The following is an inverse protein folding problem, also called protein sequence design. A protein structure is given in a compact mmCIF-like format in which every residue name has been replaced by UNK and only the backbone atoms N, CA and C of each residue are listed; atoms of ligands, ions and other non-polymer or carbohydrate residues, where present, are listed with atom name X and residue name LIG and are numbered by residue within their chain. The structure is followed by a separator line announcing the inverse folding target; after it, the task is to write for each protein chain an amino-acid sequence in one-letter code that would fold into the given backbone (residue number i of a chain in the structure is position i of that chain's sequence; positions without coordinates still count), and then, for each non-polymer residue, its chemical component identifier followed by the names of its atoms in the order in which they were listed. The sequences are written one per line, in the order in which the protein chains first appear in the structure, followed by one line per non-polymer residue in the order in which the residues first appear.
data_IF_044486368980
#
_entry.id   IF_044486368980
#
_cell.length_a   1.000
_cell.length_b   1.000
_cell.length_c   1.000
_cell.angle_alpha   90.00
_cell.angle_beta   90.00
_cell.angle_gamma   90.00
#
_symmetry.space_group_name_H-M   'P 1'
#
loop_
_entity.id
_entity.type
_entity.pdbx_description
1 polymer ?
#
# COMPACT_ATOMS: atom_id res chain seq x y z
N UNK A 1 8.78 20.06 5.76
CA UNK A 1 7.19 19.38 6.55
C UNK A 1 7.04 18.16 5.71
N UNK A 2 6.72 17.15 6.84
CA UNK A 2 7.08 15.66 6.52
C UNK A 2 5.43 15.44 6.07
N UNK A 3 5.06 14.55 5.85
CA UNK A 3 3.51 14.04 5.03
C UNK A 3 3.81 12.59 5.93
N UNK A 4 2.90 12.18 7.04
CA UNK A 4 3.35 10.86 7.54
C UNK A 4 1.98 9.58 6.34
N UNK A 5 2.65 8.56 5.96
CA UNK A 5 1.45 8.01 5.23
C UNK A 5 1.42 6.81 6.28
N UNK A 6 -0.29 7.41 6.49
CA UNK A 6 -0.74 6.26 7.58
C UNK A 6 -1.69 4.78 6.75
N UNK A 7 -1.11 4.40 6.89
CA UNK A 7 -1.71 2.86 6.70
C UNK A 7 -2.80 2.18 7.74
N UNK A 8 -3.85 2.57 7.38
CA UNK A 8 -5.33 1.84 8.41
C UNK A 8 -5.63 0.34 7.33
N UNK A 9 -5.26 -0.36 8.58
CA UNK A 9 -5.86 -1.61 7.69
C UNK A 9 -7.04 -1.86 8.63
N UNK A 10 -8.24 -2.48 7.44
CA UNK A 10 -9.83 -2.38 8.06
C UNK A 10 -9.31 -4.44 8.62
N UNK A 11 -9.86 -4.26 9.84
CA UNK A 11 -9.01 -5.60 10.18
C UNK A 11 -11.19 -6.30 9.74
N UNK A 12 -11.41 -6.58 9.00
CA UNK A 12 -12.79 -7.43 9.39
C UNK A 12 -12.23 -8.90 8.74
N UNK A 13 -12.50 -9.75 9.59
CA UNK A 13 -12.36 -11.11 9.81
C UNK A 13 -12.02 -11.78 8.10
N UNK A 14 -10.90 -12.52 7.44
CA UNK A 14 -11.00 -13.27 6.30
C UNK A 14 -11.89 -14.24 5.99
N UNK A 15 -12.86 -13.86 5.21
CA UNK A 15 -13.84 -14.72 4.50
C UNK A 15 -12.62 -15.42 3.31
N UNK A 16 -12.63 -16.87 2.96
CA UNK A 16 -11.48 -17.28 1.95
C UNK A 16 -11.64 -16.57 0.71
N UNK A 17 -11.79 -15.33 0.40
CA UNK A 17 -11.23 -15.18 -1.24
C UNK A 17 -10.59 -13.61 -0.67
N UNK A 18 -8.81 -14.06 -1.55
CA UNK A 18 -7.84 -12.85 -1.02
C UNK A 18 -8.43 -11.99 -2.26
N UNK A 19 -8.96 -10.96 -1.92
CA UNK A 19 -8.83 -9.35 -2.42
C UNK A 19 -8.00 -8.37 -1.62
N UNK A 20 -6.74 -8.15 -1.98
CA UNK A 20 -5.78 -7.17 -1.43
C UNK A 20 -6.30 -6.15 -1.30
N UNK A 21 -7.50 -5.42 -0.63
CA UNK A 21 -7.87 -3.97 -0.01
C UNK A 21 -6.89 -3.27 0.65
N UNK A 22 -6.13 -2.19 -0.06
CA UNK A 22 -5.37 -1.18 0.12
C UNK A 22 -6.09 0.22 0.14
N UNK A 23 -6.75 0.96 1.44
CA UNK A 23 -6.84 1.88 1.57
C UNK A 23 -5.84 2.87 1.60
N UNK A 24 -5.56 3.46 0.45
CA UNK A 24 -4.37 4.85 0.48
C UNK A 24 -4.74 6.06 0.94
N UNK A 25 -4.73 6.47 2.23
CA UNK A 25 -4.82 8.36 2.53
C UNK A 25 -3.69 8.73 1.60
N UNK A 26 -3.91 9.60 0.72
CA UNK A 26 -2.97 10.91 0.58
C UNK A 26 -3.13 12.15 0.97
N UNK A 27 -2.34 12.71 2.01
CA UNK A 27 -1.84 13.73 2.02
C UNK A 27 -0.97 14.30 1.14
N UNK A 28 -1.39 15.51 -0.06
CA UNK A 28 -0.50 16.22 -1.09
C UNK A 28 0.88 16.20 -0.40
N UNK A 29 1.99 15.17 -0.53
CA UNK A 29 3.11 15.74 -0.66
C UNK A 29 3.61 14.34 -1.23
N UNK A 30 4.11 14.09 -2.21
CA UNK A 30 5.01 13.72 -3.45
C UNK A 30 6.74 13.07 -2.68
N UNK A 31 6.74 12.46 -2.49
CA UNK A 31 8.09 11.64 -2.47
C UNK A 31 8.20 10.27 -1.95
N UNK A 32 8.56 9.34 -2.40
CA UNK A 32 8.37 7.57 -2.35
C UNK A 32 9.53 7.63 -1.26
N UNK A 33 9.13 7.64 0.30
CA UNK A 33 10.17 7.66 1.24
C UNK A 33 10.53 5.64 1.56
N UNK A 34 11.44 5.58 1.34
CA UNK A 34 12.86 4.62 1.68
C UNK A 34 11.56 3.67 2.74
N UNK A 35 11.44 2.27 1.86
CA UNK A 35 10.82 1.11 3.20
C UNK A 35 11.71 1.08 4.12
N UNK A 36 10.79 0.99 5.22
CA UNK A 36 11.78 0.48 6.47
C UNK A 36 12.30 -0.89 6.58
N UNK A 37 12.47 -1.62 7.67
CA UNK A 37 13.18 -2.74 7.79
C UNK A 37 11.75 -3.50 8.20
N UNK A 38 11.23 -2.69 8.99
CA UNK A 38 10.05 -3.12 8.95
C UNK A 38 8.90 -3.70 8.39
N UNK A 39 8.84 -3.08 6.88
CA UNK A 39 7.98 -3.37 5.78
C UNK A 39 8.52 -4.60 5.73
N UNK A 40 9.57 -4.69 4.97
CA UNK A 40 10.59 -6.18 4.51
C UNK A 40 9.91 -7.10 5.70
N UNK A 41 10.06 -7.02 6.88
CA UNK A 41 9.59 -8.36 7.62
C UNK A 41 7.95 -8.80 7.82
N UNK A 42 7.30 -7.41 7.37
CA UNK A 42 6.28 -7.77 7.09
C UNK A 42 5.96 -8.48 5.78
N UNK A 43 6.15 -7.92 4.55
CA UNK A 43 6.53 -9.03 3.76
C UNK A 43 6.27 -10.29 3.86
N UNK A 44 7.72 -11.15 4.83
CA UNK A 44 7.79 -12.23 4.55
C UNK A 44 6.97 -12.92 5.36
N UNK A 45 6.27 -12.22 6.44
CA UNK A 45 4.90 -13.15 7.27
C UNK A 45 4.00 -13.50 6.47
N UNK A 46 3.33 -12.95 4.98
CA UNK A 46 2.14 -13.35 4.44
C UNK A 46 2.43 -14.46 3.48
N UNK A 47 1.82 -15.40 3.65
CA UNK A 47 1.43 -16.46 2.62
C UNK A 47 2.29 -16.16 0.99
N UNK A 48 1.51 -16.58 -0.03
CA UNK A 48 2.16 -16.51 -0.83
C UNK A 48 1.82 -15.12 -1.87
N UNK A 49 2.38 -14.12 -1.31
CA UNK A 49 2.27 -12.96 -2.24
C UNK A 49 2.58 -12.99 -3.75
N UNK A 50 3.73 -13.39 -4.05
CA UNK A 50 4.15 -13.84 -5.24
C UNK A 50 2.82 -14.01 -6.58
N UNK A 51 2.05 -15.38 -5.74
CA UNK A 51 1.51 -15.34 -6.75
C UNK A 51 -0.11 -14.37 -6.43
N UNK A 52 -0.32 -13.96 -5.62
CA UNK A 52 -1.10 -13.03 -5.15
C UNK A 52 -0.62 -12.10 -6.10
N UNK A 53 0.37 -11.48 -6.58
CA UNK A 53 1.19 -10.14 -7.61
C UNK A 53 0.54 -10.68 -8.63
N UNK A 54 1.26 -11.83 -9.38
CA UNK A 54 0.90 -12.35 -10.50
C UNK A 54 0.08 -12.37 -10.80
N UNK A 55 -0.95 -13.36 -10.18
CA UNK A 55 -2.57 -13.21 -10.58
C UNK A 55 -3.00 -11.60 -11.01
N UNK A 56 -3.08 -10.64 -10.15
CA UNK A 56 -3.46 -9.31 -10.30
C UNK A 56 -2.61 -8.55 -11.53
N UNK A 57 -1.38 -8.78 -11.98
CA UNK A 57 -1.00 -8.71 -13.10
C UNK A 57 -1.39 -9.48 -14.13
N UNK A 58 -1.46 -10.49 -14.54
CA UNK A 58 -2.63 -11.53 -15.47
C UNK A 58 -3.25 -10.74 -15.64
N UNK A 59 -4.68 -10.25 -14.25
CA UNK A 59 -5.66 -9.38 -14.27
C UNK A 59 -5.68 -8.49 -15.39
N UNK A 60 -5.07 -7.37 -15.00
CA UNK A 60 -4.53 -6.00 -15.19
C UNK A 60 -4.63 -5.94 -16.74
N UNK A 61 -3.30 -7.24 -17.12
CA UNK A 61 -2.79 -7.56 -18.86
C UNK A 61 -4.07 -8.25 -19.51
N UNK A 62 -5.29 -8.53 -19.20
CA UNK A 62 -6.41 -9.20 -19.61
C UNK A 62 -7.15 -8.25 -19.93
N UNK A 63 -7.26 -7.15 -18.82
CA UNK A 63 -8.77 -6.14 -18.92
C UNK A 63 -8.14 -5.27 -19.62
N UNK A 64 -6.37 -4.71 -19.87
CA UNK A 64 -6.16 -3.36 -20.60
C UNK A 64 -6.21 -4.39 -22.51
N UNK A 65 -6.07 -5.46 -22.56
CA UNK A 65 -6.15 -5.86 -23.75
C UNK A 65 -7.44 -5.85 -24.60
N UNK A 66 -8.10 -5.90 -23.71
CA UNK A 66 -9.94 -5.49 -24.03
C UNK A 66 -10.12 -4.33 -24.51
N UNK A 67 -9.09 -3.11 -24.62
CA UNK A 67 -8.94 -1.86 -24.87
C UNK A 67 -8.18 -1.87 -26.16
N UNK A 68 -7.62 -2.56 -26.78
CA UNK A 68 -7.01 -2.92 -27.64
C UNK A 68 -7.65 -2.17 -29.48
N UNK A 69 -8.54 -2.50 -29.43
CA UNK A 69 -9.52 -2.77 -30.63
C UNK A 69 -10.96 -1.05 -30.21
N UNK A 70 -10.73 -0.59 -28.63
CA UNK A 70 -11.79 0.52 -28.87
C UNK A 70 -11.43 1.59 -29.56
N UNK A 71 -12.20 2.12 -30.29
CA UNK A 71 -11.97 3.82 -30.82
C UNK A 71 -11.43 5.00 -29.77
N UNK A 72 -10.78 5.58 -30.06
CA UNK A 72 -10.10 6.82 -28.91
C UNK A 72 -8.74 6.23 -27.83
N UNK A 73 -8.50 4.51 -27.93
CA UNK A 73 -7.68 4.43 -26.92
C UNK A 73 -6.32 4.77 -27.73
N UNK A 74 -5.34 5.37 -26.70
CA UNK A 74 -3.83 5.99 -26.95
C UNK A 74 -3.12 4.57 -27.34
N UNK A 75 -3.27 4.06 -28.43
CA UNK A 75 -2.61 2.66 -28.80
C UNK A 75 -1.16 2.21 -28.73
N UNK A 76 -0.28 3.52 -28.34
CA UNK A 76 0.80 3.57 -27.91
C UNK A 76 1.24 3.51 -26.49
N UNK A 77 0.36 4.41 -25.61
CA UNK A 77 0.13 3.78 -24.31
C UNK A 77 0.04 3.12 -23.75
N UNK A 78 -1.04 2.21 -24.33
CA UNK A 78 -1.54 0.93 -23.99
C UNK A 78 -0.61 -0.28 -24.25
N UNK A 79 0.01 -0.15 -25.38
CA UNK A 79 1.32 -0.88 -25.53
C UNK A 79 2.56 -0.90 -24.95
N UNK A 80 2.66 0.06 -24.47
CA UNK A 80 4.10 0.64 -23.27
C UNK A 80 3.74 0.01 -22.13
N UNK A 81 2.50 0.13 -21.35
CA UNK A 81 1.83 0.03 -20.56
C UNK A 81 1.56 -1.76 -20.50
N UNK A 82 1.23 -2.42 -21.39
CA UNK A 82 1.09 -3.77 -21.54
C UNK A 82 2.74 -4.11 -21.34
N UNK A 83 3.94 -3.63 -22.31
CA UNK A 83 5.03 -4.24 -21.96
C UNK A 83 5.73 -4.05 -20.61
N UNK A 84 5.41 -3.14 -19.69
CA UNK A 84 5.80 -2.84 -18.54
C UNK A 84 5.14 -3.98 -17.31
N UNK A 85 3.89 -4.14 -17.98
CA UNK A 85 3.25 -5.39 -16.95
C UNK A 85 3.96 -6.96 -17.33
N UNK A 86 4.31 -7.17 -18.67
CA UNK A 86 5.05 -7.92 -19.34
C UNK A 86 6.10 -8.58 -18.76
N UNK A 87 6.95 -6.95 -18.76
CA UNK A 87 8.28 -7.43 -17.92
C UNK A 87 8.65 -7.55 -16.76
N UNK A 88 7.26 -7.02 -16.04
CA UNK A 88 7.43 -7.01 -14.11
C UNK A 88 6.76 -8.52 -13.70
N UNK A 89 6.18 -9.27 -14.59
CA UNK A 89 5.62 -10.18 -14.60
C UNK A 89 6.76 -11.74 -14.69
N UNK A 90 7.79 -11.27 -15.80
CA UNK A 90 8.60 -12.40 -15.89
C UNK A 90 9.55 -12.16 -14.82
N UNK A 91 10.31 -11.04 -14.49
CA UNK A 91 10.88 -10.27 -13.55
C UNK A 91 10.51 -11.29 -12.41
N UNK A 92 9.29 -11.27 -11.98
CA UNK A 92 8.95 -11.98 -10.88
C UNK A 92 8.62 -13.51 -10.91
N UNK A 93 8.44 -13.70 -11.86
CA UNK A 93 8.67 -15.51 -12.70
C UNK A 93 10.14 -15.93 -12.11
N UNK A 94 11.17 -15.13 -12.86
CA UNK A 94 12.28 -15.09 -13.08
C UNK A 94 13.06 -15.50 -11.05
N UNK A 95 12.30 -14.64 -10.83
CA UNK A 95 12.72 -14.84 -8.94
C UNK A 95 12.49 -16.18 -8.51
N UNK A 96 11.73 -16.95 -9.38
CA UNK A 96 11.37 -18.44 -8.41
C UNK A 96 10.02 -18.14 -7.42
N UNK A 97 9.96 -18.93 -6.73
CA UNK A 97 8.74 -19.56 -5.83
C UNK A 97 9.44 -19.07 -4.58
N UNK A 98 10.77 -19.12 -4.79
CA UNK A 98 11.19 -19.24 -3.19
C UNK A 98 12.47 -18.31 -3.15
N UNK A 99 11.90 -16.99 -4.01
CA UNK A 99 13.30 -15.88 -3.85
C UNK A 99 13.46 -15.49 -2.49
N UNK A 100 12.13 -15.25 -1.60
CA UNK A 100 12.24 -14.73 -0.27
C UNK A 100 12.70 -16.15 1.00
N UNK A 101 13.04 -17.19 0.03
CA UNK A 101 13.88 -17.79 0.95
C UNK A 101 14.96 -17.29 2.01
N UNK A 102 15.78 -17.05 1.61
CA UNK A 102 16.83 -16.33 2.00
C UNK A 102 16.61 -15.26 3.07
N UNK A 103 15.85 -14.28 2.82
CA UNK A 103 15.47 -13.96 3.81
C UNK A 103 14.40 -14.06 5.57
N UNK A 104 13.57 -15.42 4.99
CA UNK A 104 13.22 -16.26 5.96
C UNK A 104 13.83 -17.06 6.78
N UNK A 105 14.81 -17.19 6.26
CA UNK A 105 15.80 -18.47 6.85
C UNK A 105 16.88 -17.44 7.82
N UNK A 106 16.90 -16.36 7.18
CA UNK A 106 17.97 -15.42 8.22
C UNK A 106 17.61 -15.16 9.56
N UNK A 107 18.01 -15.64 10.48
CA UNK A 107 18.19 -15.85 12.03
C UNK A 107 18.10 -13.81 12.61
N UNK A 108 18.42 -13.55 12.05
CA UNK A 108 18.97 -12.01 11.78
C UNK A 108 17.93 -11.92 12.20
N UNK A 109 17.21 -11.21 10.74
CA UNK A 109 15.66 -10.87 9.89
C UNK A 109 14.74 -11.40 11.18
N UNK A 110 14.74 -12.91 11.31
CA UNK A 110 13.80 -13.16 12.34
C UNK A 110 13.81 -12.84 13.49
N UNK A 111 15.06 -12.74 14.44
CA UNK A 111 15.16 -12.22 15.65
C UNK A 111 14.54 -10.72 15.55
N UNK A 112 14.60 -10.11 14.55
CA UNK A 112 14.71 -8.46 14.63
C UNK A 112 12.98 -8.34 14.43
N UNK A 113 12.25 -9.55 13.46
CA UNK A 113 11.06 -9.25 12.97
C UNK A 113 9.83 -9.79 14.45
N UNK A 114 10.96 -11.15 15.36
CA UNK A 114 9.81 -11.69 16.63
C UNK A 114 9.84 -10.39 17.54
N UNK A 115 11.31 -9.96 17.79
CA UNK A 115 10.94 -8.88 19.17
C UNK A 115 10.76 -7.60 18.60
N UNK A 116 10.28 -7.04 17.34
CA UNK A 116 9.97 -5.74 16.91
C UNK A 116 8.30 -5.30 16.96
N UNK A 117 7.93 -6.59 17.62
CA UNK A 117 6.20 -6.08 18.26
C UNK A 117 6.04 -6.18 19.43
N UNK A 118 7.20 -6.68 20.39
CA UNK A 118 7.21 -6.47 21.51
C UNK A 118 7.51 -5.28 21.87
N UNK A 119 6.71 -4.04 22.96
CA UNK A 119 6.96 -2.77 23.17
C UNK A 119 8.67 -2.92 24.49
N UNK A 120 9.75 -2.46 23.56
CA UNK A 120 10.92 -2.10 23.99
C UNK A 120 11.51 -3.30 23.56
N UNK A 121 11.41 -4.18 23.16
CA UNK A 121 11.85 -5.40 22.55
C UNK A 121 12.68 -5.45 21.56
N UNK A 122 13.65 -4.48 21.35
CA UNK A 122 14.65 -3.89 20.42
C UNK A 122 15.84 -3.15 21.05
N UNK A 123 15.94 -3.58 22.36
CA UNK A 123 17.00 -3.11 23.31
C UNK A 123 18.18 -3.88 23.15
N UNK A 124 19.53 -3.34 23.52
CA UNK A 124 20.61 -4.37 23.49
C UNK A 124 20.35 -5.50 24.09
N UNK A 125 19.61 -6.12 25.28
CA UNK A 125 19.48 -6.86 25.81
C UNK A 125 18.35 -8.03 25.15
N UNK A 126 17.90 -7.84 24.38
CA UNK A 126 16.76 -8.60 23.80
C UNK A 126 17.75 -8.77 22.29
N UNK A 127 18.49 -7.81 21.65
CA UNK A 127 18.67 -7.85 20.46
C UNK A 127 20.42 -7.12 20.31
N UNK A 128 20.97 -8.12 20.79
CA UNK A 128 22.40 -7.55 20.73
C UNK A 128 23.15 -8.06 19.51
N UNK A 129 22.88 -8.43 18.23
CA UNK A 129 23.39 -8.62 17.46
C UNK A 129 22.59 -6.91 16.38
N UNK A 130 21.62 -7.21 16.92
CA UNK A 130 21.37 -6.13 15.78
C UNK A 130 21.94 -4.79 16.47
N UNK A 131 22.06 -4.35 17.76
CA UNK A 131 22.66 -3.23 18.35
C UNK A 131 24.31 -3.45 17.68
N UNK A 132 24.97 -4.92 18.16
CA UNK A 132 26.23 -4.34 17.21
C UNK A 132 26.19 -3.87 15.78
N UNK A 133 25.22 -4.59 15.00
CA UNK A 133 25.07 -4.42 13.51
C UNK A 133 24.90 -2.90 13.43
N UNK A 134 23.96 -2.18 13.97
CA UNK A 134 24.18 -0.87 13.98
C UNK A 134 24.81 0.20 14.65
N UNK A 135 26.01 -0.40 15.04
CA UNK A 135 27.11 0.32 15.54
C UNK A 135 28.28 -0.16 14.20
N UNK A 136 27.95 -0.41 12.90
CA UNK A 136 29.01 -1.28 12.23
C UNK A 136 29.09 0.02 11.26
N UNK A 137 30.00 0.11 10.68
CA UNK A 137 30.48 1.14 9.53
C UNK A 137 29.31 1.18 8.33
N UNK A 138 29.03 2.27 8.11
CA UNK A 138 27.52 2.96 7.22
C UNK A 138 27.59 2.07 5.84
N UNK A 139 28.87 1.89 5.36
CA UNK A 139 29.12 1.30 4.04
C UNK A 139 28.71 -0.44 4.09
N UNK A 140 29.20 -1.23 5.69
CA UNK A 140 28.80 -2.21 5.68
C UNK A 140 27.72 -2.67 5.88
N UNK A 141 26.42 -1.52 6.57
CA UNK A 141 25.20 -2.06 6.74
C UNK A 141 24.97 -1.12 5.83
N UNK A 142 24.77 -0.57 4.61
CA UNK A 142 24.62 -0.34 3.42
C UNK A 142 24.28 -1.45 2.69
N UNK A 143 25.67 -2.19 2.57
CA UNK A 143 25.54 -3.17 1.44
C UNK A 143 24.61 -4.37 1.82
N UNK A 144 24.33 -5.12 3.21
CA UNK A 144 23.60 -5.65 3.78
C UNK A 144 22.26 -5.21 3.60
N UNK A 145 21.72 -3.72 3.70
CA UNK A 145 20.31 -3.12 3.15
C UNK A 145 20.01 -3.68 1.89
N UNK A 146 21.33 -3.24 0.98
CA UNK A 146 21.25 -3.23 -0.23
C UNK A 146 21.02 -4.64 -0.77
N UNK A 147 21.81 -5.68 -0.31
CA UNK A 147 21.42 -7.21 -0.85
C UNK A 147 19.82 -7.72 -0.32
N UNK A 148 19.48 -7.31 0.98
CA UNK A 148 17.80 -7.47 1.30
C UNK A 148 17.33 -7.06 0.30
N UNK A 149 17.33 -5.77 -0.06
CA UNK A 149 16.54 -5.02 -0.73
C UNK A 149 16.22 -5.51 -2.29
N UNK A 150 17.40 -6.05 -3.00
CA UNK A 150 18.13 -6.45 -4.20
C UNK A 150 16.90 -7.94 -4.34
N UNK A 151 16.24 -8.67 -3.14
CA UNK A 151 15.65 -9.77 -3.24
C UNK A 151 14.43 -9.72 -3.35
N UNK A 152 13.75 -8.00 -2.72
CA UNK A 152 12.68 -8.39 -2.96
C UNK A 152 11.84 -6.51 -3.90
N UNK A 153 12.69 -6.45 -4.33
CA UNK A 153 13.04 -5.37 -5.08
C UNK A 153 11.46 -6.10 -6.73
N UNK A 154 11.69 -7.40 -7.27
CA UNK A 154 10.70 -7.58 -8.38
C UNK A 154 9.22 -7.74 -7.92
N UNK A 155 9.42 -7.77 -6.37
CA UNK A 155 7.94 -7.35 -5.91
C UNK A 155 7.64 -6.40 -5.79
N UNK A 156 8.48 -5.73 -4.96
CA UNK A 156 8.40 -4.20 -4.74
C UNK A 156 7.85 -3.30 -6.21
N UNK A 157 8.79 -3.62 -7.40
CA UNK A 157 8.14 -3.12 -8.57
C UNK A 157 6.94 -3.60 -9.36
N UNK A 158 6.83 -5.19 -9.03
CA UNK A 158 5.61 -5.07 -9.55
C UNK A 158 4.28 -4.55 -8.77
N UNK A 159 4.24 -4.78 -7.31
CA UNK A 159 3.41 -3.86 -6.79
C UNK A 159 2.87 -2.46 -7.47
N UNK A 160 4.32 -1.72 -7.32
CA UNK A 160 4.29 -0.10 -7.85
C UNK A 160 3.50 -0.14 -8.71
N UNK A 161 3.86 -0.81 -9.57
CA UNK A 161 3.45 -0.70 -10.83
C UNK A 161 1.86 -1.04 -11.24
N UNK A 162 1.55 -1.40 -10.39
CA UNK A 162 -0.08 -2.39 -10.32
C UNK A 162 -0.93 -1.31 -9.69
N UNK A 163 0.08 -0.79 -8.61
CA UNK A 163 -0.79 0.35 -7.92
C UNK A 163 -0.88 2.38 -8.49
N UNK A 164 0.41 2.11 -9.68
CA UNK A 164 0.50 3.36 -10.50
C UNK A 164 -0.94 3.56 -11.40
N UNK A 165 -1.24 1.99 -12.47
CA UNK A 165 -2.27 1.77 -13.26
C UNK A 165 -3.88 1.49 -12.18
N UNK A 166 -3.61 1.21 -11.00
CA UNK A 166 -5.15 1.32 -10.15
C UNK A 166 -5.33 2.97 -10.37
N UNK A 167 -4.31 3.47 -9.95
CA UNK A 167 -4.45 4.87 -9.49
C UNK A 167 -4.85 5.75 -11.03
N UNK A 168 -4.08 5.36 -12.05
CA UNK A 168 -4.18 6.71 -12.91
C UNK A 168 -5.63 6.21 -13.99
N UNK A 169 -6.56 5.31 -13.30
CA UNK A 169 -7.77 4.59 -13.93
C UNK A 169 -9.00 5.02 -13.33
N UNK A 170 -8.30 5.81 -11.82
CA UNK A 170 -9.48 6.63 -11.51
C UNK A 170 -9.89 7.80 -11.94
N UNK A 171 -11.69 8.27 -11.81
CA UNK A 171 -11.96 9.43 -11.71
C UNK A 171 -11.70 10.25 -10.56
N UNK A 172 -11.09 11.03 -10.60
CA UNK A 172 -11.56 12.01 -9.11
C UNK A 172 -12.93 12.64 -9.10
N UNK A 173 -13.68 13.06 -8.20
CA UNK A 173 -14.93 14.15 -8.10
C UNK A 173 -15.27 14.52 -6.83
N UNK A 174 -15.24 15.74 -7.09
CA UNK A 174 -15.99 16.58 -5.43
C UNK A 174 -17.21 16.35 -5.12
N UNK A 175 -17.17 15.11 -3.88
CA UNK A 175 -17.86 15.28 -2.90
C UNK A 175 -18.00 16.23 -1.52
N UNK A 176 -18.70 16.51 -1.11
CA UNK A 176 -19.42 16.82 0.48
C UNK A 176 -19.76 16.12 1.39
N UNK A 177 -19.38 15.74 2.30
CA UNK A 177 -20.11 15.15 3.39
C UNK A 177 -20.79 15.79 4.68
N UNK A 178 -21.97 15.70 4.16
CA UNK A 178 -22.82 16.55 5.32
C UNK A 178 -22.28 16.31 6.58
N UNK A 179 -22.46 17.42 7.40
CA UNK A 179 -22.30 17.17 9.00
C UNK A 179 -21.10 16.49 8.82
N UNK A 180 -19.94 16.39 8.38
CA UNK A 180 -18.66 15.71 8.10
C UNK A 180 -18.84 13.83 8.13
N UNK A 181 -20.11 14.10 7.94
CA UNK A 181 -20.29 12.00 7.47
C UNK A 181 -20.39 12.20 5.48
N UNK A 182 -19.43 11.16 5.11
CA UNK A 182 -19.89 10.99 3.94
C UNK A 182 -19.88 8.83 3.84
N UNK A 183 -21.03 9.04 3.16
CA UNK A 183 -21.85 7.14 2.75
C UNK A 183 -21.32 7.07 1.59
N UNK A 184 -20.67 5.86 0.69
CA UNK A 184 -21.14 4.99 -0.45
C UNK A 184 -21.20 4.11 -0.18
N UNK A 185 -22.25 3.55 -1.18
CA UNK A 185 -22.69 2.10 -1.70
C UNK A 185 -21.90 1.84 -2.69
N UNK A 186 -20.75 0.41 -3.22
CA UNK A 186 -19.78 0.55 -4.61
C UNK A 186 -21.20 -0.82 -4.81
N UNK A 187 -20.83 -1.38 -6.34
CA UNK A 187 -21.56 -1.61 -7.18
C UNK A 187 -21.16 -3.02 -7.00
N UNK A 188 -21.97 -4.63 -7.21
CA UNK A 188 -21.66 -5.27 -6.94
C UNK A 188 -21.02 -6.03 -7.69
N UNK A 189 -20.83 -5.97 -8.90
CA UNK A 189 -19.98 -6.39 -10.33
C UNK A 189 -18.98 -5.60 -10.68
N UNK A 190 -18.77 -4.65 -9.87
CA UNK A 190 -17.67 -3.79 -10.16
C UNK A 190 -16.70 -4.17 -8.62
N UNK A 191 -15.98 -4.51 -7.92
CA UNK A 191 -15.31 -4.38 -6.90
C UNK A 191 -14.02 -3.17 -6.73
N UNK A 192 -14.28 -2.38 -5.72
CA UNK A 192 -13.62 -1.40 -5.96
C UNK A 192 -12.14 -1.78 -4.90
N UNK A 193 -11.10 -1.85 -5.43
CA UNK A 193 -9.53 -1.81 -4.99
C UNK A 193 -9.03 -1.07 -4.18
N UNK A 194 -8.97 -0.04 -4.51
CA UNK A 194 -8.54 1.59 -3.75
C UNK A 194 -9.53 2.86 -3.76
N UNK A 195 -9.67 3.15 -2.51
CA UNK A 195 -10.37 5.00 -2.54
C UNK A 195 -9.51 5.39 -2.03
N UNK A 196 -9.32 6.58 -2.86
CA UNK A 196 -8.55 7.57 -3.06
C UNK A 196 -9.24 9.02 -2.07
N UNK A 197 -8.68 9.39 -0.64
CA UNK A 197 -9.84 10.48 -0.37
C UNK A 197 -8.35 11.66 -0.15
N UNK A 198 -8.92 12.92 -0.88
CA UNK A 198 -7.99 14.06 -0.86
C UNK A 198 -8.52 15.31 -0.48
N UNK A 199 -8.20 16.21 0.65
CA UNK A 199 -8.51 17.15 1.41
C UNK A 199 -7.76 18.20 1.46
N UNK A 200 -8.11 19.42 1.20
CA UNK A 200 -6.95 20.69 1.40
C UNK A 200 -5.73 20.72 2.08
N UNK A 201 -4.66 20.48 2.21
CA UNK A 201 -3.47 20.42 2.85
C UNK A 201 -3.17 21.47 3.93
N UNK A 202 -4.33 22.28 4.34
CA UNK A 202 -4.37 23.43 5.13
C UNK A 202 -5.61 22.44 6.43
N UNK A 203 -6.43 21.44 6.19
CA UNK A 203 -7.02 21.29 6.96
C UNK A 203 -6.36 20.70 8.23
N UNK A 204 -7.47 20.76 9.31
CA UNK A 204 -6.96 20.33 10.63
C UNK A 204 -8.02 19.04 10.46
N UNK A 205 -7.92 18.94 9.49
CA UNK A 205 -9.73 17.68 8.95
C UNK A 205 -8.60 16.04 8.77
N UNK A 206 -9.04 14.84 8.97
CA UNK A 206 -8.48 13.81 8.38
C UNK A 206 -9.67 12.73 8.30
N UNK A 207 -9.85 12.39 7.23
CA UNK A 207 -10.94 11.11 7.49
C UNK A 207 -10.71 10.03 8.30
N UNK A 208 -11.52 9.46 8.65
CA UNK A 208 -11.83 7.91 9.55
C UNK A 208 -12.74 7.05 8.40
N UNK A 209 -12.27 6.17 7.77
CA UNK A 209 -12.83 5.03 6.74
C UNK A 209 -12.92 3.70 7.58
N UNK A 210 -14.43 3.30 7.20
CA UNK A 210 -14.70 2.20 7.96
C UNK A 210 -15.79 1.76 7.12
N UNK A 211 -15.57 0.26 6.18
CA UNK A 211 -16.48 -0.22 5.47
C UNK A 211 -16.42 -1.52 5.41
N UNK A 212 -17.39 -2.13 4.29
CA UNK A 212 -17.15 -3.04 4.05
C UNK A 212 -17.04 -3.82 2.52
N UNK A 213 -17.26 -4.48 1.56
CA UNK A 213 -17.25 -4.90 0.14
C UNK A 213 -18.48 -4.15 -0.32
N UNK A 214 -19.15 -3.60 -0.16
CA UNK A 214 -20.61 -3.33 -0.87
C UNK A 214 -20.84 -1.63 -0.20
N UNK A 215 -19.90 -1.32 1.11
CA UNK A 215 -20.79 0.03 1.54
C UNK A 215 -19.38 0.56 2.46
N UNK A 216 -18.97 1.83 2.06
CA UNK A 216 -17.73 2.73 2.57
C UNK A 216 -18.27 3.78 3.79
N UNK A 217 -17.91 4.12 4.96
CA UNK A 217 -18.69 5.57 5.53
C UNK A 217 -17.11 6.22 5.85
N UNK A 218 -17.26 7.57 5.57
CA UNK A 218 -16.41 8.35 5.68
C UNK A 218 -16.80 9.15 6.51
N UNK A 219 -15.80 9.72 8.07
CA UNK A 219 -15.90 10.35 8.84
C UNK A 219 -15.08 11.22 9.17
N UNK A 220 -14.94 12.61 8.77
CA UNK A 220 -13.84 13.77 9.14
C UNK A 220 -13.80 14.27 10.25
N UNK A 221 -12.96 13.92 11.02
CA UNK A 221 -12.43 14.22 12.82
C UNK A 221 -11.63 15.62 12.44
N UNK A 222 -12.14 16.20 13.31
CA UNK A 222 -11.28 17.57 13.86
C UNK A 222 -9.63 17.15 14.74
N UNK A 223 -8.79 17.03 13.89
CA UNK A 223 -7.40 16.82 14.84
C UNK A 223 -6.98 18.37 15.78
N UNK A 224 -7.35 18.45 16.93
CA UNK A 224 -7.18 19.69 18.08
C UNK A 224 -6.02 19.66 18.80
N UNK A 225 -5.50 18.78 19.43
CA UNK A 225 -3.97 18.41 19.70
C UNK A 225 -3.38 16.83 20.25
N UNK A 226 -2.97 17.16 20.70
CA UNK A 226 -2.46 15.28 21.72
C UNK A 226 -2.88 15.17 22.69
N UNK A 227 -3.72 16.11 23.52
CA UNK A 227 -3.93 15.35 25.00
C UNK A 227 -5.61 15.85 24.81
N UNK A 228 -6.06 15.96 23.80
CA UNK A 228 -7.94 15.82 23.63
C UNK A 228 -7.82 14.87 22.52
N UNK A 229 -9.15 14.13 21.99
CA UNK A 229 -9.52 13.17 21.75
C UNK A 229 -9.92 14.01 20.43
N UNK A 230 -10.03 13.57 18.75
CA UNK A 230 -10.29 14.63 17.90
C UNK A 230 -11.96 13.98 18.10
N UNK A 231 -12.84 14.87 17.37
CA UNK A 231 -13.81 15.43 17.34
C UNK A 231 -14.37 15.51 15.65
N UNK A 232 -15.55 14.33 15.66
CA UNK A 232 -16.25 15.01 14.40
C UNK A 232 -16.48 16.13 13.73
N UNK A 233 -15.79 16.63 12.65
CA UNK A 233 -16.43 17.77 11.92
C UNK A 233 -18.45 17.72 11.67
N UNK A 234 -18.58 19.12 12.50
CA UNK A 234 -20.06 19.39 12.05
C UNK A 234 -20.74 20.38 11.31
N UNK A 235 -19.46 20.77 10.45
CA UNK A 235 -19.37 21.69 9.19
C UNK A 235 -19.39 20.48 7.59
N UNK A 236 -20.00 20.46 7.12
CA UNK A 236 -20.06 20.48 5.91
C UNK A 236 -17.95 20.29 4.77
N UNK A 237 -18.23 19.29 4.48
CA UNK A 237 -16.71 19.01 4.51
C UNK A 237 -16.68 18.64 2.94
N UNK A 238 -16.22 19.22 1.75
CA UNK A 238 -15.64 19.45 1.17
C UNK A 238 -14.51 18.69 0.04
N UNK A 239 -14.53 17.64 -0.43
CA UNK A 239 -13.05 16.62 -0.59
C UNK A 239 -13.14 16.23 -2.30
N UNK A 240 -11.90 15.96 -2.17
CA UNK A 240 -11.88 14.93 -3.58
C UNK A 240 -11.86 13.57 -3.31
N UNK A 241 -13.26 12.68 -3.73
CA UNK A 241 -12.84 11.02 -3.60
C UNK A 241 -12.42 10.29 -5.45
N UNK A 242 -11.82 9.43 -5.18
CA UNK A 242 -11.14 8.83 -6.67
C UNK A 242 -11.77 7.28 -5.83
N UNK A 243 -12.60 6.49 -6.80
CA UNK A 243 -12.68 5.04 -6.50
C UNK A 243 -11.95 4.35 -7.56
N UNK A 244 -10.78 3.51 -7.38
CA UNK A 244 -10.43 2.93 -8.08
C UNK A 244 -10.75 0.70 -8.27
N UNK A 245 -11.02 0.79 -9.69
CA UNK A 245 -11.32 -0.63 -9.54
C UNK A 245 -10.31 -1.92 -10.95
#
# INVERSE_FOLDING_TARGET
SSGCSMFQRCTSRPSRRSSLKLVALHTSADTPKSCSSKSCAAITSRGDARGDVLKELERHMTQLRDYQNRPGVDSARLRAVLSALMRRREELNAAGANFLQRLRESEFLNAIKHRSAIPGGTCEFDLPDFCHWLNLDADAREADLASWLATIRPLCESVSELLWITRENARPREETATGGVYQIAFERDRPVQLLRISIAGASKLYPEVSGSHHRCSLRFLRWNSVHSRPVQATEDVTFVLATCY
#
